data_IF_357646422392
#
_entry.id   IF_357646422392
#
_cell.length_a   1.000
_cell.length_b   1.000
_cell.length_c   1.000
_cell.angle_alpha   90.00
_cell.angle_beta   90.00
_cell.angle_gamma   90.00
#
_symmetry.space_group_name_H-M   'P 1'
#
loop_
_entity.id
_entity.type
_entity.pdbx_description
1 polymer ?
#
# COMPACT_ATOMS: atom_id res chain seq x y z
N UNK A 1 28.69 18.41 -6.24
CA UNK A 1 27.58 17.34 -5.19
C UNK A 1 26.66 16.53 -5.43
N UNK A 2 26.02 16.26 -6.24
CA UNK A 2 25.04 14.83 -7.19
C UNK A 2 26.22 14.03 -8.00
N UNK A 3 26.57 14.67 -8.73
CA UNK A 3 27.43 14.29 -10.23
C UNK A 3 29.07 13.52 -9.53
N UNK A 4 29.47 14.06 -8.20
CA UNK A 4 30.44 13.95 -7.90
C UNK A 4 30.71 12.88 -6.98
N UNK A 5 29.27 12.54 -6.76
CA UNK A 5 28.59 11.14 -5.76
C UNK A 5 28.35 10.32 -6.50
N UNK A 6 28.45 10.67 -7.84
CA UNK A 6 27.74 8.84 -9.26
C UNK A 6 26.38 8.80 -8.78
N UNK A 7 26.16 9.49 -8.46
CA UNK A 7 24.13 9.18 -8.15
C UNK A 7 23.49 9.54 -9.46
N UNK A 8 22.79 8.12 -9.85
CA UNK A 8 22.16 7.60 -10.96
C UNK A 8 20.28 7.83 -10.82
N UNK A 9 20.13 7.94 -9.56
CA UNK A 9 18.40 7.21 -9.38
C UNK A 9 18.21 8.39 -7.77
N UNK A 10 17.48 9.06 -7.85
CA UNK A 10 16.66 9.94 -6.95
C UNK A 10 15.49 9.27 -6.66
N UNK A 11 15.34 9.36 -5.38
CA UNK A 11 13.76 8.40 -4.88
C UNK A 11 13.24 9.30 -3.89
N UNK A 12 11.75 9.93 -4.66
CA UNK A 12 11.06 11.08 -3.75
C UNK A 12 10.23 10.19 -3.19
N UNK A 13 10.24 9.74 -2.19
CA UNK A 13 8.80 9.34 -1.12
C UNK A 13 8.26 9.84 -0.79
N UNK A 14 6.57 9.71 -0.76
CA UNK A 14 5.90 10.54 -0.16
C UNK A 14 5.25 11.69 -0.79
N UNK A 15 5.32 12.04 -1.69
CA UNK A 15 5.08 13.16 -2.91
C UNK A 15 3.92 13.79 -2.31
N UNK A 16 2.86 12.58 -2.34
CA UNK A 16 1.63 13.33 -2.15
C UNK A 16 1.76 14.82 -1.09
N UNK A 17 2.32 14.30 -0.15
CA UNK A 17 2.76 15.66 1.23
C UNK A 17 2.55 16.98 0.79
N UNK A 18 3.23 17.40 -0.76
CA UNK A 18 3.28 18.54 -1.83
C UNK A 18 2.03 19.07 -1.96
N UNK A 19 1.09 17.95 -1.88
CA UNK A 19 -0.27 17.85 -2.31
C UNK A 19 -1.23 18.71 -1.38
N UNK A 20 -1.14 17.99 -0.12
CA UNK A 20 -2.13 17.86 0.73
C UNK A 20 -2.43 19.47 1.36
N UNK A 21 -1.38 20.35 1.26
CA UNK A 21 -1.66 21.74 1.75
C UNK A 21 -1.16 22.55 0.61
N UNK A 22 -1.12 22.51 -0.76
CA UNK A 22 -0.29 23.55 -1.40
C UNK A 22 -1.28 23.90 -2.12
N UNK A 23 -0.83 25.50 -2.89
CA UNK A 23 -1.65 26.04 -3.75
C UNK A 23 -1.36 25.39 -4.82
N UNK A 24 -1.32 25.80 -6.41
CA UNK A 24 -1.01 25.65 -7.66
C UNK A 24 0.36 26.08 -7.82
N UNK A 25 0.88 27.69 -7.22
CA UNK A 25 2.04 27.77 -7.42
C UNK A 25 3.11 27.32 -6.64
N UNK A 26 2.66 26.30 -5.21
CA UNK A 26 3.57 25.41 -4.90
C UNK A 26 3.76 23.98 -5.35
N UNK A 27 2.65 23.97 -5.99
CA UNK A 27 2.86 22.50 -6.90
C UNK A 27 3.37 22.78 -8.16
N UNK A 28 3.68 23.74 -8.81
CA UNK A 28 4.51 24.26 -10.37
C UNK A 28 5.62 24.18 -9.63
N UNK A 29 5.82 25.07 -8.86
CA UNK A 29 7.51 25.31 -8.07
C UNK A 29 8.05 23.90 -7.72
N UNK A 30 7.62 22.84 -6.96
CA UNK A 30 8.14 21.96 -6.61
C UNK A 30 8.35 21.28 -7.91
N UNK A 31 7.93 21.24 -9.51
CA UNK A 31 7.90 20.32 -10.43
C UNK A 31 8.86 21.09 -10.86
N UNK A 32 9.21 22.25 -11.08
CA UNK A 32 10.33 23.14 -11.46
C UNK A 32 11.14 22.50 -11.38
N UNK A 33 11.63 22.15 -9.73
CA UNK A 33 12.74 21.90 -8.71
C UNK A 33 13.11 20.87 -9.54
N UNK A 34 12.06 19.53 -9.21
CA UNK A 34 12.16 18.16 -9.47
C UNK A 34 12.75 18.46 -11.35
N UNK A 35 12.01 19.11 -12.66
CA UNK A 35 12.46 19.35 -13.55
C UNK A 35 14.20 19.84 -13.76
N UNK A 36 14.62 20.91 -12.87
CA UNK A 36 16.17 21.27 -12.71
C UNK A 36 16.84 20.26 -12.29
N UNK A 37 16.60 19.48 -11.48
CA UNK A 37 17.45 17.90 -11.09
C UNK A 37 17.58 17.40 -12.53
N UNK A 38 16.25 16.97 -13.09
CA UNK A 38 16.37 16.01 -14.34
C UNK A 38 17.48 17.02 -15.41
N UNK A 39 17.78 18.39 -15.48
CA UNK A 39 18.22 19.04 -16.57
C UNK A 39 19.81 18.79 -15.90
N UNK A 40 19.81 19.79 -14.84
CA UNK A 40 21.30 19.82 -14.39
C UNK A 40 21.87 18.27 -13.95
N UNK A 41 21.76 17.19 -13.94
CA UNK A 41 22.21 15.92 -13.62
C UNK A 41 21.88 15.08 -14.70
N UNK A 42 22.88 13.87 -14.37
CA UNK A 42 22.28 12.83 -15.56
C UNK A 42 21.77 11.54 -14.43
N UNK A 43 20.98 11.89 -13.77
CA UNK A 43 19.69 11.56 -12.65
C UNK A 43 18.67 10.70 -13.26
N UNK A 44 18.12 9.87 -12.53
CA UNK A 44 16.63 9.47 -12.72
C UNK A 44 15.67 9.85 -11.27
N UNK A 45 14.98 10.25 -11.37
CA UNK A 45 14.04 10.45 -10.40
C UNK A 45 13.06 9.06 -10.25
N UNK A 46 12.79 8.76 -9.40
CA UNK A 46 11.84 7.83 -9.09
C UNK A 46 10.70 8.76 -8.00
N UNK A 47 9.32 9.61 -8.35
CA UNK A 47 8.53 9.45 -7.51
C UNK A 47 6.95 8.74 -7.03
N UNK A 48 7.90 7.89 -5.52
CA UNK A 48 6.73 6.84 -4.51
C UNK A 48 6.17 8.21 -4.15
N UNK A 49 4.36 7.52 -3.74
CA UNK A 49 3.40 8.66 -3.18
C UNK A 49 2.13 7.88 -3.71
N UNK A 50 0.93 8.30 -3.01
CA UNK A 50 -0.52 8.09 -3.04
C UNK A 50 -0.58 8.94 -4.58
N UNK A 51 -2.02 8.19 -5.12
CA UNK A 51 -2.53 8.44 -6.50
C UNK A 51 -2.34 10.02 -6.58
N UNK A 52 -2.82 11.22 -6.00
CA UNK A 52 -2.55 12.28 -5.92
C UNK A 52 -1.61 13.14 -6.08
N UNK A 53 0.10 12.58 -5.58
CA UNK A 53 1.09 13.05 -6.20
C UNK A 53 1.11 12.85 -7.96
N UNK A 54 0.51 12.56 -8.68
CA UNK A 54 0.52 12.49 -9.70
C UNK A 54 0.19 14.17 -10.17
N UNK A 55 -0.29 15.15 -9.44
CA UNK A 55 -0.51 16.64 -9.36
C UNK A 55 0.05 17.09 -9.46
N UNK A 56 1.44 16.86 -9.07
CA UNK A 56 3.35 17.72 -8.71
C UNK A 56 3.24 17.58 -10.23
N UNK A 57 3.46 16.09 -10.85
CA UNK A 57 3.92 15.84 -11.85
C UNK A 57 3.75 16.81 -13.14
N UNK A 58 1.82 16.50 -13.45
CA UNK A 58 1.23 17.14 -14.07
C UNK A 58 1.24 18.95 -13.96
N UNK A 59 1.50 19.50 -12.80
CA UNK A 59 1.79 21.07 -12.90
C UNK A 59 2.22 21.46 -13.57
N UNK A 60 3.71 21.15 -14.29
CA UNK A 60 4.23 21.33 -15.35
C UNK A 60 4.71 20.54 -16.75
N UNK A 61 4.41 21.14 -17.77
CA UNK A 61 4.20 20.50 -18.88
C UNK A 61 5.19 19.91 -19.37
N UNK A 62 7.09 20.41 -19.23
CA UNK A 62 8.32 20.07 -19.40
C UNK A 62 8.44 18.70 -18.61
N UNK A 63 7.92 18.67 -17.16
CA UNK A 63 8.00 18.07 -16.22
C UNK A 63 6.98 16.45 -16.91
N UNK A 64 5.89 16.65 -17.01
CA UNK A 64 4.95 15.71 -17.88
C UNK A 64 5.36 15.34 -18.93
N UNK A 65 6.13 15.85 -20.08
CA UNK A 65 6.69 15.45 -21.13
C UNK A 65 7.70 14.39 -20.59
N UNK A 66 8.66 14.67 -19.78
CA UNK A 66 9.73 13.52 -19.42
C UNK A 66 9.49 12.39 -18.34
N UNK A 67 7.95 12.48 -18.53
CA UNK A 67 6.99 11.50 -17.71
C UNK A 67 7.13 10.18 -18.03
N UNK A 68 7.79 9.01 -17.89
CA UNK A 68 7.69 7.61 -18.82
C UNK A 68 6.99 6.72 -18.04
N UNK A 69 6.50 6.32 -16.79
CA UNK A 69 5.58 5.33 -16.50
C UNK A 69 4.98 5.74 -15.13
N UNK A 70 4.21 5.25 -14.75
CA UNK A 70 3.42 4.63 -13.63
C UNK A 70 3.03 3.49 -13.23
N UNK A 71 4.03 2.89 -12.39
CA UNK A 71 3.63 1.59 -11.46
C UNK A 71 2.17 1.79 -10.13
N UNK A 72 1.19 0.97 -10.32
CA UNK A 72 0.44 1.41 -9.47
C UNK A 72 0.17 0.02 -9.16
N UNK A 73 1.16 0.32 -7.66
CA UNK A 73 0.57 -1.26 -6.43
C UNK A 73 -0.62 -1.20 -5.66
N UNK A 74 -1.56 -1.75 -6.92
CA UNK A 74 -3.01 -1.86 -6.15
C UNK A 74 -3.13 -3.25 -5.16
N UNK A 75 -4.21 -2.78 -4.25
CA UNK A 75 -4.59 -4.23 -3.70
C UNK A 75 -4.92 -6.04 -4.61
N UNK A 76 -4.59 -6.57 -3.82
CA UNK A 76 -4.46 -7.64 -5.17
C UNK A 76 -5.69 -8.61 -5.15
N UNK A 77 -6.85 -8.82 -6.07
CA UNK A 77 -8.48 -9.43 -6.11
C UNK A 77 -8.36 -11.26 -6.44
N UNK A 78 -8.36 -11.33 -5.15
CA UNK A 78 -8.96 -13.04 -5.07
C UNK A 78 -9.89 -13.19 -6.60
N UNK A 79 -10.78 -12.61 -7.16
CA UNK A 79 -11.70 -13.11 -7.85
C UNK A 79 -11.02 -13.53 -9.26
N UNK A 80 -10.15 -12.08 -9.35
CA UNK A 80 -9.24 -12.26 -11.25
C UNK A 80 -7.90 -13.44 -10.99
N UNK A 81 -8.28 -14.34 -11.42
CA UNK A 81 -7.16 -15.31 -12.06
C UNK A 81 -5.74 -15.38 -11.68
N UNK A 82 -5.47 -14.15 -13.00
CA UNK A 82 -4.10 -13.13 -13.01
C UNK A 82 -3.67 -12.67 -11.52
N UNK A 83 -4.56 -12.18 -10.86
CA UNK A 83 -4.31 -10.83 -9.86
C UNK A 83 -4.08 -11.81 -8.39
N UNK A 84 -4.81 -13.18 -8.21
CA UNK A 84 -4.77 -14.37 -7.58
C UNK A 84 -2.70 -14.99 -7.31
N UNK A 85 -3.25 -15.47 -8.89
CA UNK A 85 -1.43 -16.04 -9.03
C UNK A 85 -0.37 -14.76 -8.73
N UNK A 86 -0.50 -13.76 -9.32
CA UNK A 86 -0.08 -12.60 -8.72
C UNK A 86 0.68 -12.65 -7.08
N UNK A 87 -0.72 -12.42 -6.10
CA UNK A 87 -0.78 -12.55 -4.54
C UNK A 87 0.34 -13.91 -4.49
N UNK A 88 -0.29 -15.16 -4.81
CA UNK A 88 0.46 -16.57 -4.85
C UNK A 88 1.83 -16.48 -4.95
N UNK A 89 2.64 -15.58 -6.10
CA UNK A 89 4.23 -15.27 -6.32
C UNK A 89 4.31 -14.87 -5.22
N UNK A 90 3.89 -13.56 -4.68
CA UNK A 90 4.18 -12.87 -3.55
C UNK A 90 4.27 -14.03 -2.18
N UNK A 91 3.56 -14.54 -2.05
CA UNK A 91 3.85 -15.39 -1.08
C UNK A 91 4.88 -16.46 -1.08
N UNK A 92 5.05 -16.99 -2.36
CA UNK A 92 6.72 -17.62 -2.40
C UNK A 92 7.85 -16.82 -2.66
N UNK A 93 7.47 -15.80 -2.53
CA UNK A 93 9.04 -15.02 -2.97
C UNK A 93 9.23 -14.81 -0.98
N UNK A 94 8.14 -14.73 0.05
CA UNK A 94 8.07 -14.72 0.74
C UNK A 94 9.04 -15.67 1.96
N UNK A 95 8.36 -16.97 1.17
CA UNK A 95 8.40 -18.40 1.58
C UNK A 95 10.16 -18.76 1.42
N UNK A 96 11.02 -17.98 0.18
CA UNK A 96 12.01 -18.43 -0.08
C UNK A 96 12.81 -17.16 0.64
N UNK A 97 12.07 -16.35 1.02
CA UNK A 97 13.41 -15.26 2.07
C UNK A 97 12.97 -16.04 3.63
N UNK A 98 12.40 -16.63 3.89
CA UNK A 98 12.73 -17.19 4.78
C UNK A 98 12.31 -18.59 5.36
N UNK A 99 13.74 -19.12 4.08
CA UNK A 99 14.04 -20.69 4.33
C UNK A 99 14.48 -21.26 5.22
N UNK A 100 15.22 -20.43 6.12
CA UNK A 100 16.16 -20.80 7.25
C UNK A 100 14.72 -21.34 8.61
N UNK A 101 13.46 -20.80 8.05
CA UNK A 101 12.49 -21.38 8.61
C UNK A 101 11.23 -22.40 8.20
N UNK A 102 10.64 -23.33 8.69
CA UNK A 102 9.48 -24.43 8.44
C UNK A 102 8.35 -23.41 8.57
N UNK A 103 7.76 -23.35 7.25
CA UNK A 103 6.51 -22.71 7.18
C UNK A 103 5.57 -23.73 6.69
N UNK A 104 4.19 -23.62 6.49
CA UNK A 104 3.47 -24.06 5.79
C UNK A 104 3.14 -23.42 4.24
N UNK A 105 3.25 -24.64 3.51
CA UNK A 105 3.00 -24.44 2.21
C UNK A 105 2.37 -22.93 1.30
N UNK A 106 3.22 -22.36 1.32
CA UNK A 106 2.30 -20.80 1.46
C UNK A 106 1.83 -20.54 -0.07
N UNK A 107 2.21 -21.01 -1.05
CA UNK A 107 1.69 -21.05 -2.19
C UNK A 107 0.24 -21.84 -2.24
N UNK A 108 0.08 -22.83 -1.35
CA UNK A 108 -1.20 -23.51 -1.63
C UNK A 108 -2.36 -22.89 -1.58
N UNK A 109 -3.47 -23.03 -2.04
CA UNK A 109 -4.85 -22.39 -2.39
C UNK A 109 -5.16 -21.76 -0.97
N UNK A 110 -5.07 -22.62 -0.15
CA UNK A 110 -6.25 -22.77 1.28
C UNK A 110 -4.86 -21.73 2.33
N UNK A 111 -3.68 -21.56 2.27
CA UNK A 111 -2.73 -20.90 2.75
C UNK A 111 -2.27 -19.25 2.29
N UNK A 112 -3.12 -19.29 0.66
CA UNK A 112 -2.94 -18.33 0.12
C UNK A 112 -3.98 -17.09 0.62
N UNK A 113 -5.11 -18.14 0.69
CA UNK A 113 -6.53 -17.84 0.50
C UNK A 113 -6.85 -17.05 2.07
N UNK A 114 -6.07 -18.06 3.28
CA UNK A 114 -6.36 -17.25 4.11
C UNK A 114 -5.31 -15.90 4.38
N UNK A 115 -3.93 -15.81 4.11
CA UNK A 115 -3.12 -14.62 3.95
C UNK A 115 -4.30 -13.61 3.11
N UNK A 116 -5.13 -13.95 2.30
CA UNK A 116 -6.25 -13.15 0.86
C UNK A 116 -7.50 -12.46 1.63
N UNK A 117 -7.62 -13.18 3.03
CA UNK A 117 -8.57 -13.08 3.46
C UNK A 117 -7.96 -11.98 4.74
N UNK A 118 -7.10 -12.41 5.74
CA UNK A 118 -6.77 -11.58 6.37
C UNK A 118 -6.09 -9.96 6.23
N UNK A 119 -5.82 -10.46 4.90
CA UNK A 119 -5.07 -8.70 4.57
C UNK A 119 -6.00 -8.18 3.48
N UNK A 120 -6.83 -8.69 3.01
CA UNK A 120 -7.76 -8.20 1.92
C UNK A 120 -7.06 -7.78 0.60
N UNK A 121 -5.77 -8.54 0.19
CA UNK A 121 -4.88 -8.37 -0.58
C UNK A 121 -4.00 -7.19 -0.35
N UNK A 122 -3.69 -6.93 0.42
CA UNK A 122 -3.01 -5.45 0.63
C UNK A 122 -1.39 -5.43 1.53
N UNK A 123 -0.47 -5.19 0.09
CA UNK A 123 0.85 -5.61 0.25
C UNK A 123 1.67 -5.69 1.80
N UNK A 124 1.39 -4.17 2.41
CA UNK A 124 1.74 -3.92 3.26
C UNK A 124 1.05 -4.68 4.78
N UNK A 125 0.38 -5.40 4.43
CA UNK A 125 0.01 -6.03 5.80
C UNK A 125 0.17 -7.57 5.27
N UNK A 126 0.77 -8.03 4.42
CA UNK A 126 1.05 -9.15 4.07
C UNK A 126 2.67 -9.08 4.27
N UNK A 127 3.01 -7.86 4.60
CA UNK A 127 4.64 -7.56 4.48
C UNK A 127 4.82 -7.49 6.37
N UNK A 128 3.79 -6.90 6.76
CA UNK A 128 3.57 -7.12 8.56
C UNK A 128 3.69 -7.89 9.00
N UNK A 129 2.59 -9.00 8.31
CA UNK A 129 1.94 -10.61 9.27
C UNK A 129 3.70 -11.28 8.56
N UNK A 130 4.64 -11.01 8.17
CA UNK A 130 5.86 -11.84 7.96
C UNK A 130 7.17 -11.01 8.76
N UNK A 131 6.81 -9.57 8.91
CA UNK A 131 7.96 -9.27 9.78
C UNK A 131 7.40 -9.67 11.18
N UNK A 132 6.35 -9.70 11.80
CA UNK A 132 6.00 -9.67 12.87
C UNK A 132 6.24 -11.67 13.37
N UNK A 133 5.95 -12.23 12.73
CA UNK A 133 5.74 -13.50 12.61
C UNK A 133 7.39 -14.03 12.50
N UNK A 134 8.37 -13.69 11.98
CA UNK A 134 9.91 -14.26 11.81
C UNK A 134 10.31 -13.30 13.26
N UNK A 135 9.81 -11.98 13.62
CA UNK A 135 9.93 -11.48 15.04
C UNK A 135 9.98 -12.66 16.12
N UNK A 136 8.38 -13.27 15.88
CA UNK A 136 7.99 -13.60 17.29
C UNK A 136 8.54 -15.31 17.42
N UNK A 137 8.96 -15.76 16.10
CA UNK A 137 9.46 -17.06 15.85
C UNK A 137 11.20 -17.16 16.57
N UNK A 138 11.91 -16.03 16.05
CA UNK A 138 13.14 -15.59 16.33
C UNK A 138 13.13 -15.07 18.29
N UNK A 139 12.52 -14.48 18.88
CA UNK A 139 11.81 -14.20 20.07
C UNK A 139 12.07 -15.40 20.87
N UNK A 140 10.95 -16.31 20.59
CA UNK A 140 10.69 -18.26 20.92
C UNK A 140 11.83 -18.88 20.72
N UNK A 141 13.41 -18.86 19.72
CA UNK A 141 13.71 -19.40 19.21
C UNK A 141 13.26 -20.88 18.26
N UNK A 142 12.26 -20.22 17.79
CA UNK A 142 11.38 -21.39 17.25
C UNK A 142 12.29 -21.10 15.41
N UNK A 143 12.24 -22.56 14.68
CA UNK A 143 12.75 -22.89 13.66
C UNK A 143 11.16 -23.08 12.83
N UNK A 144 9.81 -23.10 13.13
CA UNK A 144 8.57 -23.55 12.86
C UNK A 144 8.08 -22.09 13.17
N UNK A 145 6.88 -21.48 12.00
CA UNK A 145 6.41 -20.52 11.72
C UNK A 145 4.83 -21.18 10.85
N UNK A 146 4.35 -21.74 11.88
CA UNK A 146 3.53 -22.40 11.76
C UNK A 146 1.81 -21.19 12.31
N UNK A 147 0.54 -21.66 11.89
CA UNK A 147 -0.76 -20.78 11.74
C UNK A 147 -0.37 -20.48 13.34
N UNK A 148 -0.41 -20.70 14.60
CA UNK A 148 -0.17 -20.43 15.48
C UNK A 148 0.35 -18.82 15.75
N UNK A 149 2.05 -19.04 14.96
CA UNK A 149 2.50 -17.85 15.18
C UNK A 149 1.88 -16.31 13.88
N UNK A 150 1.35 -17.18 12.81
CA UNK A 150 0.54 -16.19 11.91
C UNK A 150 -0.54 -16.06 12.50
N UNK A 151 -1.34 -16.20 13.58
CA UNK A 151 -2.17 -16.17 13.86
C UNK A 151 -1.98 -14.57 14.94
N UNK A 152 -0.71 -15.19 15.86
CA UNK A 152 -0.88 -13.79 16.59
C UNK A 152 0.06 -12.45 15.93
N UNK A 153 0.74 -13.51 15.02
CA UNK A 153 1.70 -11.87 13.91
C UNK A 153 0.64 -11.45 13.10
N UNK A 154 -0.60 -11.97 12.94
CA UNK A 154 -1.89 -11.15 12.45
C UNK A 154 -2.72 -9.62 13.45
N UNK A 155 -2.67 -10.60 14.59
CA UNK A 155 -3.14 -10.03 15.54
C UNK A 155 -2.46 -8.75 15.88
N UNK A 156 -1.43 -8.89 16.08
CA UNK A 156 -0.35 -7.45 16.52
C UNK A 156 0.27 -6.96 14.80
N UNK A 157 -0.40 -7.02 13.86
CA UNK A 157 -0.11 -6.43 12.53
C UNK A 157 -1.66 -5.58 12.48
N UNK A 158 -2.28 -5.54 12.69
CA UNK A 158 -3.70 -4.83 12.65
C UNK A 158 -4.36 -4.50 14.10
N UNK A 159 -5.15 -2.86 13.84
CA UNK A 159 -5.80 -2.72 15.07
C UNK A 159 -6.98 -3.99 15.15
N UNK A 160 -7.78 -4.07 16.87
CA UNK A 160 -8.48 -4.77 17.28
C UNK A 160 -9.70 -4.66 16.15
N UNK A 161 -10.14 -3.42 15.85
CA UNK A 161 -11.06 -3.13 15.33
C UNK A 161 -11.02 -3.98 13.66
N UNK A 162 -10.02 -3.97 13.12
CA UNK A 162 -9.99 -4.98 12.30
C UNK A 162 -9.91 -5.92 11.41
N UNK A 163 -9.81 -6.68 12.79
CA UNK A 163 -9.73 -8.16 12.76
C UNK A 163 -11.20 -8.58 12.67
N UNK A 164 -11.45 -9.39 11.43
CA UNK A 164 -12.77 -9.97 11.38
C UNK A 164 -12.47 -11.67 11.84
N UNK A 165 -13.06 -12.63 11.41
CA UNK A 165 -12.84 -14.18 11.37
C UNK A 165 -11.23 -14.51 11.33
N UNK A 166 -10.92 -15.25 12.04
CA UNK A 166 -9.49 -15.56 12.63
C UNK A 166 -8.89 -16.14 11.54
N UNK A 167 -8.36 -16.03 10.38
CA UNK A 167 -8.39 -16.29 8.95
C UNK A 167 -6.71 -17.67 9.14
N UNK A 168 -6.19 -17.36 10.13
CA UNK A 168 -5.20 -18.84 10.62
C UNK A 168 -5.69 -19.19 12.02
N UNK A 169 -6.72 -19.62 12.20
CA UNK A 169 -6.90 -20.10 13.19
C UNK A 169 -7.56 -21.51 12.56
N UNK A 170 -7.56 -22.77 13.57
CA UNK A 170 -7.50 -24.08 13.04
C UNK A 170 -8.71 -24.27 12.34
N UNK A 171 -10.03 -23.99 13.01
CA UNK A 171 -10.97 -24.20 12.35
C UNK A 171 -11.81 -23.40 11.38
N UNK A 172 -10.86 -22.66 10.58
CA UNK A 172 -11.16 -21.76 9.63
C UNK A 172 -11.35 -22.42 8.38
N UNK A 173 -12.72 -22.42 7.92
CA UNK A 173 -13.21 -23.12 6.66
C UNK A 173 -13.31 -22.32 5.52
N UNK A 174 -12.37 -22.90 4.47
CA UNK A 174 -12.99 -22.92 3.23
C UNK A 174 -13.77 -22.80 2.09
N UNK A 175 -14.63 -21.79 1.56
CA UNK A 175 -15.81 -22.37 0.97
C UNK A 175 -17.24 -22.36 1.39
N UNK A 176 -17.17 -22.11 2.76
CA UNK A 176 -18.38 -21.81 3.12
C UNK A 176 -18.71 -20.03 3.58
N UNK A 177 -19.70 -19.12 3.25
CA UNK A 177 -19.36 -17.93 3.13
C UNK A 177 -18.47 -17.40 2.27
N UNK A 178 -17.84 -18.13 1.57
CA UNK A 178 -16.82 -17.56 0.78
C UNK A 178 -16.89 -15.97 0.09
N UNK A 179 -18.20 -15.75 -0.32
CA UNK A 179 -18.81 -14.31 -0.88
C UNK A 179 -18.98 -13.40 0.43
N UNK A 180 -19.27 -13.81 1.92
CA UNK A 180 -19.43 -12.70 2.88
C UNK A 180 -17.53 -12.52 3.70
N UNK A 181 -16.51 -13.66 3.69
CA UNK A 181 -15.37 -13.54 3.75
C UNK A 181 -15.04 -13.02 2.85
N UNK A 182 -15.01 -13.02 1.22
CA UNK A 182 -14.17 -11.86 0.57
C UNK A 182 -15.02 -10.55 0.34
N UNK A 183 -15.75 -10.26 0.86
CA UNK A 183 -16.62 -8.92 1.15
C UNK A 183 -15.81 -8.19 2.54
N UNK A 184 -15.68 -8.49 3.45
CA UNK A 184 -15.22 -8.48 4.22
C UNK A 184 -13.91 -8.63 4.29
N UNK A 185 -12.73 -9.54 3.45
CA UNK A 185 -11.72 -9.03 3.11
C UNK A 185 -11.34 -7.32 2.70
N UNK A 186 -12.11 -7.21 1.55
CA UNK A 186 -12.04 -6.17 0.52
C UNK A 186 -12.52 -4.98 1.18
N UNK A 187 -13.22 -4.65 2.81
CA UNK A 187 -13.41 -3.85 3.62
C UNK A 187 -12.31 -3.42 4.06
N UNK A 188 -11.37 -3.96 4.31
CA UNK A 188 -9.71 -4.13 5.20
C UNK A 188 -9.30 -2.54 4.46
N UNK A 189 -9.09 -1.91 5.37
CA UNK A 189 -8.25 -0.48 5.09
C UNK A 189 -9.02 0.22 3.68
N UNK A 190 -9.96 0.67 4.44
CA UNK A 190 -11.04 1.36 3.30
C UNK A 190 -11.29 2.84 3.61
N UNK A 191 -10.50 3.49 3.16
CA UNK A 191 -10.35 4.75 3.70
C UNK A 191 -12.07 5.36 4.29
N UNK A 192 -12.02 5.98 5.67
CA UNK A 192 -13.48 6.37 5.77
C UNK A 192 -14.04 7.43 4.80
N UNK A 193 -15.82 7.64 5.09
CA UNK A 193 -16.04 7.56 3.78
C UNK A 193 -15.66 9.44 4.19
N UNK A 194 -15.55 10.36 2.79
CA UNK A 194 -15.06 11.64 2.55
C UNK A 194 -16.41 12.19 3.22
N UNK A 195 -15.92 12.79 4.39
CA UNK A 195 -17.26 13.71 4.88
C UNK A 195 -17.18 15.13 3.74
N UNK A 196 -17.95 14.95 3.00
CA UNK A 196 -18.00 16.15 2.44
C UNK A 196 -18.64 17.48 2.64
N UNK A 197 -16.84 18.12 3.43
CA UNK A 197 -17.47 19.82 4.01
C UNK A 197 -18.27 20.26 3.42
N UNK A 198 -19.94 20.02 4.01
CA UNK A 198 -20.69 20.77 3.49
C UNK A 198 -20.01 22.58 3.39
N UNK A 199 -20.19 22.59 2.21
CA UNK A 199 -20.18 24.58 1.10
C UNK A 199 -21.74 24.96 2.43
N UNK A 200 -21.21 24.81 3.76
CA UNK A 200 -22.36 25.88 4.24
C UNK A 200 -22.28 27.49 3.55
N UNK A 201 -22.72 27.83 2.81
CA UNK A 201 -23.65 28.92 2.68
C UNK A 201 -22.82 30.32 3.00
N UNK A 202 -21.77 30.31 2.74
CA UNK A 202 -20.85 31.64 2.56
C UNK A 202 -21.48 32.32 1.29
N UNK A 203 -22.45 32.01 0.51
CA UNK A 203 -23.36 32.72 -0.44
C UNK A 203 -24.29 33.19 0.06
N UNK A 204 -24.73 33.13 1.00
CA UNK A 204 -26.13 34.28 1.53
C UNK A 204 -26.21 35.02 2.56
N UNK A 205 -24.54 35.54 2.92
CA UNK A 205 -24.73 36.53 3.45
C UNK A 205 -23.98 37.97 2.63
N UNK A 206 -23.72 37.51 1.50
CA UNK A 206 -23.24 38.94 0.43
C UNK A 206 -24.72 39.44 -0.11
N UNK A 207 -25.51 38.36 -0.10
CA UNK A 207 -27.30 39.03 -0.25
C UNK A 207 -27.76 39.68 0.69
N UNK A 208 -27.49 39.80 1.68
CA UNK A 208 -28.15 40.20 3.25
C UNK A 208 -27.69 41.64 3.27
N UNK A 209 -26.82 42.41 2.68
CA UNK A 209 -26.23 43.26 2.90
C UNK A 209 -26.25 44.15 1.75
N UNK A 210 -26.35 43.96 0.65
CA UNK A 210 -27.14 44.93 -0.92
C UNK A 210 -26.23 45.40 -1.94
N UNK A 211 -24.83 44.38 -1.76
CA UNK A 211 -23.89 45.31 -2.61
C UNK A 211 -23.54 43.88 -3.62
#
# INVERSE_FOLDING_TARGET
MLGEQQVRLIVLDDLQHIVDRSSDRILFDASEAIKEVLIDYPVSVLCAGLADSMRVIKSNEQLSRRYMATVHIKRFNWRSVRSRRSFVRVLGAFEHTLDSYDLPELQSEEVAYRFFIATGGIMDFVSKIFLFAATIAEARRSKVIGFEIFHEAWRRAFLHSECGDAPFANDFVIGENQEEQLKRALSINLPPPRQRLRKDKAKSRLQEIGL
#
